data_IF_541049601879
#
_entry.id   IF_541049601879
#
_cell.length_a   1.000
_cell.length_b   1.000
_cell.length_c   1.000
_cell.angle_alpha   90.00
_cell.angle_beta   90.00
_cell.angle_gamma   90.00
#
_symmetry.space_group_name_H-M   'P 1'
#
loop_
_entity.id
_entity.type
_entity.pdbx_description
1 polymer ?
#
# COMPACT_ATOMS: atom_id res chain seq x y z
N UNK A 1 4.75 -25.77 2.87
CA UNK A 1 5.22 -25.63 4.45
C UNK A 1 5.15 -23.91 4.46
N UNK A 2 3.72 -23.77 5.00
CA UNK A 2 2.75 -22.37 5.18
C UNK A 2 3.66 -21.58 5.80
N UNK A 3 4.56 -20.95 6.11
CA UNK A 3 5.29 -20.05 6.87
C UNK A 3 4.49 -18.75 7.03
N UNK A 4 4.22 -18.38 8.09
CA UNK A 4 3.27 -17.35 9.05
C UNK A 4 3.69 -15.95 8.83
N UNK A 5 3.08 -15.35 7.91
CA UNK A 5 3.21 -13.62 8.01
C UNK A 5 2.93 -13.16 9.47
N UNK A 6 3.95 -12.70 9.95
CA UNK A 6 4.05 -11.79 10.92
C UNK A 6 2.60 -10.57 11.26
N UNK A 7 2.03 -10.48 11.55
CA UNK A 7 0.38 -9.69 11.98
C UNK A 7 1.17 -8.10 11.30
N UNK A 8 2.04 -7.91 12.11
CA UNK A 8 2.63 -6.62 11.69
C UNK A 8 2.80 -5.96 10.75
N UNK A 9 3.21 -6.99 10.03
CA UNK A 9 4.02 -6.58 8.26
C UNK A 9 2.49 -6.71 7.28
N UNK A 10 1.23 -6.91 7.59
CA UNK A 10 -0.08 -7.40 6.85
C UNK A 10 0.19 -6.43 5.82
N UNK A 11 0.23 -5.51 6.24
CA UNK A 11 -0.09 -3.92 5.32
C UNK A 11 1.23 -3.80 4.38
N UNK A 12 2.08 -3.74 5.01
CA UNK A 12 3.38 -3.99 3.76
C UNK A 12 3.00 -5.22 2.65
N UNK A 13 3.20 -5.64 2.98
CA UNK A 13 2.85 -7.19 2.12
C UNK A 13 1.53 -6.76 1.41
N UNK A 14 0.30 -6.46 1.95
CA UNK A 14 -1.01 -6.14 0.69
C UNK A 14 -0.37 -4.86 -0.10
N UNK A 15 0.04 -4.26 0.34
CA UNK A 15 0.81 -3.17 -0.76
C UNK A 15 1.93 -3.32 -1.62
N UNK A 16 2.60 -4.65 -1.19
CA UNK A 16 3.78 -5.29 -2.37
C UNK A 16 2.32 -5.97 -3.41
N UNK A 17 1.89 -6.78 -2.85
CA UNK A 17 0.85 -7.67 -3.76
C UNK A 17 0.28 -6.22 -4.57
N UNK A 18 -0.37 -5.10 -4.01
CA UNK A 18 -1.44 -4.70 -4.98
C UNK A 18 0.15 -4.04 -5.98
N UNK A 19 0.95 -3.23 -5.67
CA UNK A 19 1.73 -2.91 -6.81
C UNK A 19 2.49 -4.12 -7.87
N UNK A 20 2.37 -5.14 -7.21
CA UNK A 20 3.06 -6.34 -8.19
C UNK A 20 1.83 -6.71 -9.31
N UNK A 21 0.52 -6.14 -8.70
CA UNK A 21 -0.63 -7.30 -9.66
C UNK A 21 -0.84 -5.83 -10.31
N UNK A 22 -0.45 -4.80 -9.65
CA UNK A 22 -0.75 -3.24 -10.92
C UNK A 22 0.47 -3.06 -11.94
N UNK A 23 1.51 -3.75 -11.42
CA UNK A 23 2.42 -3.28 -13.15
C UNK A 23 2.41 -4.51 -13.98
N UNK A 24 1.55 -5.58 -13.13
CA UNK A 24 1.10 -6.49 -14.30
C UNK A 24 0.01 -6.39 -15.41
N UNK A 25 -0.85 -5.49 -14.66
CA UNK A 25 -1.77 -5.19 -15.51
C UNK A 25 -1.35 -3.32 -16.55
N UNK A 26 -0.31 -2.86 -15.72
CA UNK A 26 0.53 -1.80 -16.24
C UNK A 26 1.21 -2.07 -17.61
N UNK A 27 1.97 -3.43 -17.45
CA UNK A 27 2.51 -4.23 -19.10
C UNK A 27 1.83 -4.16 -19.91
N UNK A 28 0.70 -4.93 -19.41
CA UNK A 28 -0.56 -5.48 -20.23
C UNK A 28 -1.59 -4.17 -21.25
N UNK A 29 -1.44 -3.43 -20.68
CA UNK A 29 -2.05 -2.05 -20.64
C UNK A 29 -1.24 -0.61 -21.61
N UNK A 30 0.35 -1.08 -21.50
CA UNK A 30 1.63 -0.35 -22.20
C UNK A 30 1.57 0.98 -21.25
N UNK A 31 1.39 0.89 -19.98
CA UNK A 31 1.99 1.76 -19.18
C UNK A 31 3.27 2.51 -18.76
N UNK A 32 3.67 3.45 -18.56
CA UNK A 32 5.31 3.57 -18.43
C UNK A 32 5.41 3.33 -16.43
N UNK A 33 4.38 3.41 -16.05
CA UNK A 33 4.46 3.89 -14.77
C UNK A 33 3.15 3.68 -14.09
N UNK A 34 3.22 3.37 -12.26
CA UNK A 34 2.25 3.31 -11.06
C UNK A 34 1.89 4.46 -10.66
N UNK A 35 0.92 5.17 -10.40
CA UNK A 35 0.37 6.24 -9.86
C UNK A 35 -0.11 6.00 -8.50
N UNK A 36 0.02 6.45 -6.93
CA UNK A 36 -0.29 6.37 -5.69
C UNK A 36 -0.68 7.75 -4.91
N UNK A 37 -1.87 7.77 -4.42
CA UNK A 37 -1.78 8.49 -3.38
C UNK A 37 -1.24 8.80 -2.27
N UNK A 38 0.11 8.22 -1.91
CA UNK A 38 1.16 8.29 -0.71
C UNK A 38 1.31 9.72 -0.23
N UNK A 39 1.45 9.87 1.18
CA UNK A 39 1.91 11.04 1.18
C UNK A 39 3.09 10.95 2.70
N UNK A 40 4.28 11.80 2.53
CA UNK A 40 5.61 11.05 3.70
C UNK A 40 4.58 11.05 5.39
N UNK A 41 4.29 10.14 5.80
CA UNK A 41 4.30 10.41 7.50
C UNK A 41 3.01 10.14 7.86
N UNK A 42 2.25 10.62 7.05
CA UNK A 42 0.58 10.86 7.61
C UNK A 42 -0.08 9.53 8.04
N UNK A 43 0.39 8.15 7.63
CA UNK A 43 -0.07 6.97 8.62
C UNK A 43 1.27 6.22 8.51
N UNK A 44 1.34 5.11 9.84
CA UNK A 44 2.13 4.58 10.15
C UNK A 44 3.30 4.23 9.22
N UNK A 45 2.21 3.25 8.06
CA UNK A 45 3.00 2.57 6.77
C UNK A 45 3.51 3.23 5.87
N UNK A 46 3.23 4.24 5.69
CA UNK A 46 3.92 5.42 4.54
C UNK A 46 5.21 6.62 5.34
N UNK A 47 6.09 5.36 5.37
CA UNK A 47 7.78 5.83 6.26
C UNK A 47 8.37 5.80 4.70
N UNK A 48 9.15 6.48 4.92
CA UNK A 48 10.42 6.64 4.11
C UNK A 48 10.85 4.76 3.67
N UNK A 49 11.31 4.06 4.82
CA UNK A 49 11.56 3.01 5.31
C UNK A 49 10.99 1.85 4.24
N UNK A 50 9.75 1.65 4.28
CA UNK A 50 8.12 1.17 3.95
C UNK A 50 8.27 1.16 2.43
N UNK A 51 8.25 2.75 1.57
CA UNK A 51 8.07 3.11 0.59
C UNK A 51 9.64 2.63 -0.14
N UNK A 52 10.69 2.86 0.22
CA UNK A 52 11.62 2.11 -0.72
C UNK A 52 11.47 0.82 -0.71
N UNK A 53 10.90 -0.49 0.46
CA UNK A 53 10.75 -1.53 1.02
C UNK A 53 9.74 -1.92 -0.86
N UNK A 54 8.34 -1.24 -0.44
CA UNK A 54 7.74 -1.23 -1.86
C UNK A 54 8.32 -0.84 -2.80
N UNK A 55 8.93 0.11 -3.31
CA UNK A 55 9.24 0.40 -5.07
C UNK A 55 10.13 -0.95 -5.02
N UNK A 56 11.14 -1.81 -3.96
CA UNK A 56 12.17 -2.73 -4.72
C UNK A 56 11.53 -3.66 -4.69
N UNK A 57 10.26 -4.02 -5.30
CA UNK A 57 9.57 -5.19 -5.40
C UNK A 57 8.76 -4.64 -7.04
N UNK A 58 8.88 -3.61 -7.45
CA UNK A 58 8.67 -3.55 -8.93
C UNK A 58 9.34 -2.64 -9.63
N UNK A 59 9.34 -2.81 -10.93
CA UNK A 59 10.53 -2.57 -12.00
C UNK A 59 9.85 -1.46 -12.54
N UNK A 60 8.86 -1.01 -12.67
CA UNK A 60 8.10 0.56 -13.30
C UNK A 60 8.37 1.52 -12.17
N UNK A 61 8.81 2.71 -12.57
CA UNK A 61 8.43 3.68 -11.72
C UNK A 61 6.94 3.62 -11.01
N UNK A 62 7.44 4.11 -9.59
CA UNK A 62 5.87 4.56 -8.91
C UNK A 62 6.02 5.98 -8.28
N UNK A 63 5.00 6.26 -9.30
CA UNK A 63 5.14 8.18 -9.11
C UNK A 63 3.86 8.49 -7.36
N UNK A 64 4.47 9.62 -7.36
CA UNK A 64 3.63 9.75 -5.63
C UNK A 64 3.63 11.67 -5.87
N UNK A 65 2.57 12.04 -6.30
CA UNK A 65 2.41 13.57 -6.56
C UNK A 65 2.13 14.21 -5.23
N UNK A 66 1.50 13.29 -3.99
CA UNK A 66 1.28 13.96 -3.15
C UNK A 66 2.32 13.81 -1.71
N UNK A 67 3.53 13.24 -1.88
CA UNK A 67 4.71 12.61 -1.52
C UNK A 67 5.20 13.71 -0.29
N UNK A 68 5.11 15.21 -0.45
CA UNK A 68 5.20 16.35 0.40
C UNK A 68 4.05 17.43 0.81
N UNK A 69 2.77 16.51 0.33
CA UNK A 69 1.66 17.68 0.80
C UNK A 69 1.50 17.08 2.42
N UNK A 70 1.00 17.89 2.93
CA UNK A 70 0.15 17.69 4.39
C UNK A 70 -0.98 17.45 3.77
N UNK A 71 -2.12 16.90 4.80
CA UNK A 71 -3.47 16.81 4.79
C UNK A 71 -4.54 17.73 4.55
N UNK A 72 -3.88 19.22 4.82
CA UNK A 72 -4.88 20.50 4.74
C UNK A 72 -5.40 20.57 2.91
N UNK A 73 -4.00 20.27 2.51
CA UNK A 73 -3.17 20.97 1.11
C UNK A 73 -4.20 19.85 0.25
N UNK A 74 -3.95 18.15 0.64
CA UNK A 74 -4.87 17.54 -0.16
C UNK A 74 -5.82 17.23 -0.13
N UNK A 75 -6.58 17.84 1.34
CA UNK A 75 -7.89 18.16 1.20
C UNK A 75 -8.75 19.64 0.35
N UNK A 76 -7.70 20.34 0.45
CA UNK A 76 -8.18 21.83 -0.15
C UNK A 76 -8.13 21.76 -1.82
N UNK A 77 -7.38 20.51 -2.04
CA UNK A 77 -7.20 20.10 -3.28
C UNK A 77 -8.37 19.38 -3.99
N UNK A 78 -8.86 18.35 -3.21
CA UNK A 78 -9.61 17.38 -3.11
C UNK A 78 -11.29 17.99 -3.11
N UNK A 79 -11.74 19.16 -2.74
CA UNK A 79 -12.52 19.93 -2.25
C UNK A 79 -12.61 20.88 -4.02
N UNK A 80 -11.45 21.58 -3.96
CA UNK A 80 -11.51 21.98 -5.56
C UNK A 80 -12.13 21.38 -6.82
N UNK A 81 -11.62 20.22 -6.90
CA UNK A 81 -11.67 19.04 -7.78
C UNK A 81 -12.99 18.26 -7.86
N UNK A 82 -13.59 18.85 -6.70
CA UNK A 82 -15.00 17.64 -6.20
C UNK A 82 -15.06 16.08 -5.33
N UNK A 83 -14.03 15.89 -5.13
CA UNK A 83 -13.75 14.58 -4.91
C UNK A 83 -13.94 14.41 -3.50
N UNK A 84 -13.48 15.71 -2.81
CA UNK A 84 -13.23 15.33 -1.11
C UNK A 84 -14.82 14.71 -0.77
N UNK A 85 -16.35 15.37 -1.13
CA UNK A 85 -17.57 14.36 -0.79
C UNK A 85 -17.61 13.11 -1.10
N UNK A 86 -17.22 12.39 -1.91
CA UNK A 86 -17.42 11.51 -2.35
C UNK A 86 -16.14 10.27 -1.33
N UNK A 87 -15.28 10.78 -1.70
CA UNK A 87 -13.74 9.98 -0.74
C UNK A 87 -14.28 10.02 0.73
N UNK A 88 -15.01 11.16 1.46
CA UNK A 88 -15.28 10.92 3.34
C UNK A 88 -16.35 10.64 3.50
N UNK A 89 -17.17 9.51 2.48
CA UNK A 89 -18.42 8.78 2.99
C UNK A 89 -17.93 7.45 3.59
N UNK A 90 -17.98 7.24 4.75
CA UNK A 90 -17.92 6.24 5.81
C UNK A 90 -17.63 5.11 5.23
N UNK A 91 -16.88 4.45 5.11
CA UNK A 91 -16.30 3.02 4.90
C UNK A 91 -15.63 1.99 6.72
N UNK A 92 -16.47 0.96 6.73
CA UNK A 92 -15.80 -0.03 7.32
C UNK A 92 -14.41 -0.36 7.58
N UNK A 93 -13.73 0.11 7.04
CA UNK A 93 -12.47 0.65 7.46
C UNK A 93 -11.87 -1.03 6.76
N UNK A 94 -10.25 -1.31 6.92
CA UNK A 94 -9.32 -2.65 6.67
C UNK A 94 -9.94 -3.21 8.02
N UNK A 95 -10.15 -4.61 7.93
CA UNK A 95 -10.77 -5.94 9.07
C UNK A 95 -9.37 -6.29 9.17
N UNK A 96 -8.56 -5.78 8.23
CA UNK A 96 -6.93 -7.32 9.01
C UNK A 96 -6.00 -6.29 9.17
N UNK A 97 -6.19 -4.77 9.28
CA UNK A 97 -5.37 -4.25 9.73
C UNK A 97 -4.69 -4.53 10.93
N UNK A 98 -3.37 -4.67 11.36
CA UNK A 98 -2.86 -4.75 12.23
C UNK A 98 -2.43 -3.39 13.31
N UNK A 99 -2.91 -3.76 14.79
CA UNK A 99 -3.18 -2.86 15.68
C UNK A 99 -1.37 -1.81 15.92
N UNK A 100 -0.60 -2.75 15.81
CA UNK A 100 1.03 -2.14 15.97
C UNK A 100 1.76 -1.85 14.09
N UNK A 101 1.13 -1.58 13.03
CA UNK A 101 1.55 -1.54 11.57
C UNK A 101 3.01 -1.37 12.02
N UNK A 102 4.10 -2.25 10.71
CA UNK A 102 5.57 -1.68 10.77
C UNK A 102 5.56 -0.41 10.32
N UNK A 103 6.49 0.65 10.68
CA UNK A 103 6.96 1.71 10.52
C UNK A 103 8.31 1.65 9.98
N UNK A 104 9.43 0.49 10.39
CA UNK A 104 10.84 0.65 9.23
C UNK A 104 10.82 -0.79 9.05
N UNK A 105 10.24 -0.87 7.85
CA UNK A 105 10.22 -2.82 6.97
C UNK A 105 11.88 -2.70 6.91
N UNK A 106 12.23 -3.96 6.56
CA UNK A 106 13.92 -4.08 6.37
C UNK A 106 13.08 -4.99 5.01
N UNK A 107 13.80 -4.13 3.67
CA UNK A 107 14.00 -5.47 2.73
C UNK A 107 14.11 -6.88 2.90
N UNK A 108 15.19 -6.95 3.17
CA UNK A 108 16.12 -8.33 4.15
C UNK A 108 14.74 -9.50 4.78
N UNK A 109 13.99 -8.96 5.39
CA UNK A 109 12.90 -9.29 6.11
C UNK A 109 11.64 -9.73 5.83
N UNK A 110 11.81 -9.12 4.57
CA UNK A 110 10.01 -9.09 3.19
C UNK A 110 10.57 -10.21 2.46
N UNK A 111 9.98 -11.54 2.59
CA UNK A 111 10.62 -12.45 1.66
C UNK A 111 10.02 -12.16 0.30
N UNK A 112 10.33 -12.48 -1.15
CA UNK A 112 9.98 -12.85 -2.22
C UNK A 112 9.09 -13.72 -2.10
N UNK A 113 7.61 -13.06 -1.50
CA UNK A 113 6.98 -13.73 -2.11
C UNK A 113 5.77 -13.69 -3.56
N UNK A 114 5.69 -15.12 -4.40
CA UNK A 114 4.70 -14.56 -5.39
C UNK A 114 3.48 -14.00 -4.85
N UNK A 115 2.92 -13.38 -5.74
CA UNK A 115 1.71 -12.46 -5.39
C UNK A 115 0.76 -13.52 -5.01
N UNK A 116 0.10 -14.99 -6.02
CA UNK A 116 -0.18 -15.99 -5.55
C UNK A 116 -0.46 -16.71 -4.11
N UNK A 117 1.10 -16.52 -3.98
CA UNK A 117 0.95 -17.15 -2.30
C UNK A 117 0.82 -16.05 -1.08
N UNK A 118 0.86 -14.48 -1.39
CA UNK A 118 0.57 -13.55 -0.78
C UNK A 118 -0.78 -13.45 -1.12
N UNK A 119 -2.12 -13.67 -1.52
CA UNK A 119 -3.33 -13.60 -2.27
C UNK A 119 -3.34 -14.55 -0.88
N UNK A 120 -3.36 -15.46 -1.35
CA UNK A 120 -3.80 -16.93 -0.63
C UNK A 120 -3.25 -16.72 1.05
N UNK A 121 -2.07 -16.18 1.15
CA UNK A 121 -1.56 -16.13 2.78
C UNK A 121 -2.89 -14.89 3.35
N UNK A 122 -2.84 -14.03 2.66
CA UNK A 122 -3.71 -12.97 3.44
C UNK A 122 -5.56 -12.89 3.48
N UNK A 123 -5.81 -13.99 2.39
CA UNK A 123 -7.30 -14.46 2.59
C UNK A 123 -7.86 -15.20 3.68
N UNK A 124 -6.66 -16.11 4.41
CA UNK A 124 -6.06 -17.16 5.73
C UNK A 124 -6.55 -16.21 7.07
N UNK A 125 -6.11 -14.57 6.71
CA UNK A 125 -6.27 -13.40 7.69
C UNK A 125 -7.82 -13.70 8.58
N UNK A 126 -8.11 -13.80 9.96
CA UNK A 126 -9.48 -14.00 10.14
C UNK A 126 -9.63 -12.20 9.94
N UNK A 127 -10.79 -11.99 9.59
CA UNK A 127 -11.68 -10.32 9.21
C UNK A 127 -12.02 -9.99 11.02
N UNK A 128 -12.01 -9.15 11.29
CA UNK A 128 -12.20 -8.14 12.96
C UNK A 128 -13.51 -7.92 11.92
N UNK A 129 -14.60 -8.38 12.64
CA UNK A 129 -15.91 -7.75 12.77
C UNK A 129 -15.37 -6.71 14.12
#
# INVERSE_FOLDING_TARGET
MSKFIKTRYVCIYCRIAMLKTAEMLANKLKCAALLTGDNLGQVATQTLSNLFVEDSFVSIPVLRPLIGFDKDEITKIAKKIGTFYISTKSDEGCGISPKNPITKAKKEKIREFDVKDLMNAIVQIPIKG
#
